data_IF_932254233676
#
_entry.id   IF_932254233676
#
_cell.length_a   1.000
_cell.length_b   1.000
_cell.length_c   1.000
_cell.angle_alpha   90.00
_cell.angle_beta   90.00
_cell.angle_gamma   90.00
#
_symmetry.space_group_name_H-M   'P 1'
#
loop_
_entity.id
_entity.type
_entity.pdbx_description
1 polymer ?
#
# COMPACT_ATOMS: atom_id res chain seq x y z
N UNK A 1 -24.84 25.11 4.80
CA UNK A 1 -23.67 24.49 5.27
C UNK A 1 -22.93 24.29 4.51
N UNK A 2 -21.04 24.51 4.30
CA UNK A 2 -20.70 24.38 3.31
C UNK A 2 -19.90 22.77 3.59
N UNK A 3 -20.36 22.00 2.75
CA UNK A 3 -19.57 20.92 2.57
C UNK A 3 -17.87 20.99 3.02
N UNK A 4 -17.23 21.13 4.10
CA UNK A 4 -15.73 20.47 3.87
C UNK A 4 -15.26 19.84 3.27
N UNK A 5 -14.89 20.24 2.11
CA UNK A 5 -13.80 19.30 1.33
C UNK A 5 -12.58 18.95 2.64
N UNK A 6 -12.63 17.73 3.46
CA UNK A 6 -11.36 17.37 4.00
C UNK A 6 -10.85 16.15 3.28
N UNK A 7 -9.86 16.86 2.72
CA UNK A 7 -9.00 15.63 2.13
C UNK A 7 -8.85 14.46 3.26
N UNK A 8 -9.44 13.63 3.04
CA UNK A 8 -8.64 12.62 4.63
C UNK A 8 -7.73 11.70 4.33
N UNK A 9 -7.01 11.79 5.68
CA UNK A 9 -5.23 11.58 5.68
C UNK A 9 -5.52 10.24 6.18
N UNK A 10 -5.34 9.43 4.57
CA UNK A 10 -5.36 8.39 5.03
C UNK A 10 -3.86 7.85 5.22
N UNK A 11 -3.37 6.43 6.15
CA UNK A 11 -1.94 6.22 6.42
C UNK A 11 -2.36 5.42 5.21
N UNK A 12 -2.91 4.68 4.94
CA UNK A 12 -3.08 3.87 3.01
C UNK A 12 -3.68 4.34 2.24
N UNK A 13 -3.29 4.57 1.20
CA UNK A 13 -4.09 5.00 0.08
C UNK A 13 -4.03 4.19 -1.29
N UNK A 14 -5.16 3.74 -2.00
CA UNK A 14 -4.71 3.15 -2.94
C UNK A 14 -4.79 3.97 -4.28
N UNK A 15 -3.35 4.69 -5.30
CA UNK A 15 -3.84 5.47 -6.02
C UNK A 15 -2.67 5.59 -7.14
N UNK A 16 -3.63 5.41 -8.32
CA UNK A 16 -2.98 5.68 -9.88
C UNK A 16 -1.68 4.55 -9.94
N UNK A 17 -2.69 3.48 -9.67
CA UNK A 17 -2.05 1.51 -9.65
C UNK A 17 -0.79 1.94 -8.78
N UNK A 18 -0.79 2.08 -7.46
CA UNK A 18 0.36 2.48 -6.13
C UNK A 18 -0.28 2.57 -5.22
N UNK A 19 0.30 1.96 -4.24
CA UNK A 19 -0.02 1.96 -2.55
C UNK A 19 0.98 3.26 -1.90
N UNK A 20 -0.08 4.52 -1.31
CA UNK A 20 0.50 5.72 -1.54
C UNK A 20 0.59 5.66 0.61
N UNK A 21 1.69 5.44 1.21
CA UNK A 21 1.70 5.52 2.57
C UNK A 21 2.34 6.90 2.99
N UNK A 22 1.85 6.78 3.98
CA UNK A 22 2.04 8.07 5.18
C UNK A 22 3.66 7.15 6.12
N UNK A 23 5.16 8.14 5.96
CA UNK A 23 5.96 7.40 6.13
C UNK A 23 6.13 8.08 7.67
N UNK A 24 5.36 7.13 9.06
CA UNK A 24 5.06 7.03 10.18
C UNK A 24 6.94 7.29 10.65
N UNK A 25 7.80 6.56 9.78
CA UNK A 25 9.10 7.18 10.79
C UNK A 25 9.21 8.65 10.78
N UNK A 26 9.14 9.57 10.11
CA UNK A 26 9.51 11.14 9.92
C UNK A 26 8.29 11.74 10.75
N UNK A 27 7.45 11.05 11.29
CA UNK A 27 6.49 12.20 12.34
C UNK A 27 7.04 11.93 13.51
N UNK A 28 6.65 12.96 14.32
CA UNK A 28 5.66 14.11 13.83
C UNK A 28 6.53 15.02 13.07
N UNK A 29 7.45 15.24 13.01
CA UNK A 29 8.49 16.01 12.41
C UNK A 29 8.06 16.56 10.89
N UNK A 30 7.73 15.57 10.31
CA UNK A 30 7.42 15.91 8.64
C UNK A 30 6.44 15.12 7.98
N UNK A 31 5.34 15.03 7.21
CA UNK A 31 4.33 14.49 6.62
C UNK A 31 4.82 14.05 5.28
N UNK A 32 5.17 12.95 5.20
CA UNK A 32 5.93 12.72 3.66
C UNK A 32 5.32 11.03 3.48
N UNK A 33 5.33 11.36 1.85
CA UNK A 33 4.28 9.88 1.33
C UNK A 33 5.47 9.05 0.60
N UNK A 34 5.33 7.54 0.97
CA UNK A 34 6.02 6.75 0.11
C UNK A 34 4.98 5.99 -0.91
N UNK A 35 5.68 6.54 -2.05
CA UNK A 35 4.72 5.26 -2.73
C UNK A 35 5.09 4.01 -3.74
N UNK A 36 4.57 2.92 -3.46
CA UNK A 36 5.12 1.67 -3.56
C UNK A 36 3.88 1.24 -4.83
N UNK A 37 5.02 0.96 -6.02
CA UNK A 37 4.57 0.33 -7.41
C UNK A 37 4.55 -0.84 -7.55
N UNK A 38 5.50 -1.48 -6.80
CA UNK A 38 5.23 -2.87 -6.16
C UNK A 38 5.26 -3.78 -5.08
N UNK A 39 5.24 -5.15 -5.26
CA UNK A 39 4.68 -5.64 -3.68
C UNK A 39 6.16 -5.92 -3.18
N UNK A 40 7.03 -5.98 -3.50
CA UNK A 40 8.75 -5.80 -2.75
C UNK A 40 8.82 -4.47 -2.10
N UNK A 41 8.00 -3.34 -2.61
CA UNK A 41 8.02 -1.80 -2.20
C UNK A 41 7.39 -1.69 -0.54
N UNK A 42 5.97 -2.75 -1.00
CA UNK A 42 5.16 -2.87 -0.13
C UNK A 42 5.50 -3.79 0.90
N UNK A 43 6.53 -5.06 0.84
CA UNK A 43 6.71 -6.24 1.74
C UNK A 43 8.50 -4.84 2.62
N UNK A 44 8.74 -4.28 2.01
CA UNK A 44 9.94 -3.51 2.82
C UNK A 44 9.23 -2.12 3.44
N UNK A 45 8.31 -1.39 3.29
CA UNK A 45 7.46 -0.32 3.93
C UNK A 45 7.22 -0.97 5.66
N UNK A 46 6.45 -2.28 5.34
CA UNK A 46 5.82 -3.07 6.48
C UNK A 46 7.26 -3.61 7.23
N UNK A 47 8.10 -4.00 6.21
CA UNK A 47 9.17 -4.47 7.75
C UNK A 47 10.06 -3.18 7.85
N UNK A 48 10.29 -2.58 7.41
CA UNK A 48 11.18 -0.71 7.49
C UNK A 48 10.15 -0.34 8.55
N UNK A 49 8.85 -0.61 8.49
CA UNK A 49 7.85 0.66 9.63
C UNK A 49 7.62 1.70 9.27
N UNK A 50 7.72 2.04 7.38
CA UNK A 50 6.88 2.93 7.37
C UNK A 50 5.78 3.30 7.78
N UNK A 51 5.23 2.14 7.46
CA UNK A 51 3.65 1.54 7.89
C UNK A 51 3.84 0.50 8.93
N UNK A 52 2.79 0.98 9.99
CA UNK A 52 2.45 0.14 11.58
C UNK A 52 1.50 0.17 11.63
N UNK A 53 1.18 -0.28 12.80
CA UNK A 53 -0.03 -0.44 13.43
C UNK A 53 -0.86 -2.05 13.07
N UNK A 54 -1.49 -2.84 13.50
CA UNK A 54 -1.85 -4.28 12.92
C UNK A 54 -3.24 -4.05 11.55
N UNK A 55 -4.10 -2.71 11.77
CA UNK A 55 -5.15 -3.02 10.78
C UNK A 55 -4.20 -2.39 9.76
N UNK A 56 -3.46 -1.03 10.29
CA UNK A 56 -3.28 -0.15 8.22
C UNK A 56 -1.48 -1.50 7.84
N UNK A 57 -1.06 -2.09 8.67
CA UNK A 57 -0.37 -3.27 7.90
C UNK A 57 -1.21 -4.71 7.64
N UNK A 58 -2.49 -4.93 7.34
CA UNK A 58 -3.60 -5.62 6.81
C UNK A 58 -3.58 -5.28 5.64
N UNK A 59 -4.23 -3.38 5.35
CA UNK A 59 -4.46 -3.19 4.18
C UNK A 59 -3.51 -3.11 3.62
N UNK A 60 -1.92 -2.58 4.05
CA UNK A 60 -1.61 -2.56 3.37
C UNK A 60 -0.36 -4.06 2.43
N UNK A 61 -1.02 -5.12 2.97
CA UNK A 61 0.03 -6.48 2.55
C UNK A 61 -1.59 -6.35 1.81
N UNK A 62 -2.60 -6.40 2.10
CA UNK A 62 -3.56 -6.74 1.06
C UNK A 62 -3.39 -5.97 -0.10
N UNK A 63 -3.15 -5.04 -0.84
CA UNK A 63 -2.88 -3.84 -1.82
C UNK A 63 -1.50 -4.09 -2.25
N UNK A 64 -0.64 -5.23 -1.64
CA UNK A 64 0.38 -5.70 -1.70
C UNK A 64 0.38 -6.77 -2.75
N UNK A 65 -0.72 -7.56 -2.30
CA UNK A 65 -0.96 -8.63 -3.22
C UNK A 65 -1.79 -8.24 -4.56
N UNK A 66 -2.29 -6.82 -4.49
CA UNK A 66 -3.51 -6.40 -5.63
C UNK A 66 -2.49 -5.92 -6.36
N UNK A 67 -1.26 -5.52 -6.03
CA UNK A 67 0.34 -4.91 -7.17
C UNK A 67 1.19 -6.46 -7.71
N UNK A 68 0.82 -7.61 -6.96
CA UNK A 68 1.20 -8.47 -7.35
C UNK A 68 0.49 -9.19 -8.46
N UNK A 69 -0.68 -8.99 -8.16
CA UNK A 69 -1.42 -9.61 -8.61
C UNK A 69 -1.78 -9.26 -10.69
N UNK A 70 -1.63 -7.59 -10.15
CA UNK A 70 -1.36 -6.81 -11.43
C UNK A 70 -0.15 -6.71 -12.21
N UNK A 71 0.59 -7.54 -11.81
CA UNK A 71 2.04 -8.02 -12.69
C UNK A 71 2.07 -9.02 -13.15
N UNK A 72 1.53 -9.73 -12.35
CA UNK A 72 1.41 -11.21 -12.62
C UNK A 72 1.15 -10.91 -14.01
N UNK A 73 1.75 -12.15 -15.48
CA UNK A 73 1.57 -12.29 -16.73
C UNK A 73 0.98 -13.70 -16.86
N UNK A 74 0.05 -14.08 -15.98
CA UNK A 74 -0.69 -15.11 -15.60
C UNK A 74 -2.05 -15.39 -16.69
N UNK A 75 -2.33 -16.01 -17.83
CA UNK A 75 -3.62 -15.77 -18.37
C UNK A 75 -4.85 -16.84 -17.56
N UNK A 76 -4.20 -18.00 -16.70
CA UNK A 76 -5.48 -18.04 -16.32
C UNK A 76 -4.99 -18.26 -14.69
N UNK A 77 -6.21 -18.19 -13.74
CA UNK A 77 -6.86 -18.39 -12.29
C UNK A 77 -5.56 -19.30 -12.09
N UNK A 78 -5.13 -20.86 -11.91
CA UNK A 78 -4.19 -21.03 -11.59
C UNK A 78 -2.83 -20.90 -12.17
N UNK A 79 -2.36 -20.32 -12.94
CA UNK A 79 -1.19 -19.66 -13.32
C UNK A 79 -1.14 -18.75 -11.79
N UNK A 80 -2.08 -17.47 -11.95
CA UNK A 80 -2.15 -16.49 -11.13
C UNK A 80 -2.07 -17.17 -9.76
N UNK A 81 -2.84 -18.25 -8.91
CA UNK A 81 -2.37 -18.72 -7.92
C UNK A 81 -0.85 -18.78 -7.73
N UNK A 82 0.12 -19.79 -8.71
CA UNK A 82 0.95 -19.57 -8.55
C UNK A 82 1.96 -18.68 -8.20
N UNK A 83 1.58 -17.89 -9.17
CA UNK A 83 2.46 -16.46 -8.69
C UNK A 83 2.55 -15.65 -7.66
N UNK A 84 0.97 -15.83 -6.68
CA UNK A 84 0.50 -15.59 -5.47
C UNK A 84 0.98 -16.07 -4.31
N UNK A 85 1.11 -17.71 -4.24
CA UNK A 85 1.85 -18.47 -3.59
C UNK A 85 3.12 -18.02 -2.86
#
# INVERSE_FOLDING_TARGET
MAKKNLDLLLTVEWKNDAVLLIDQTKLPNKLVYVKCTDYKQVADAIKTMVVRGAPAIGVTAALGLALAAKQSKAKTLEELFVDLD
#
